data_IF_414333833400
#
_entry.id   IF_414333833400
#
_cell.length_a   1.000
_cell.length_b   1.000
_cell.length_c   1.000
_cell.angle_alpha   90.00
_cell.angle_beta   90.00
_cell.angle_gamma   90.00
#
_symmetry.space_group_name_H-M   'P 1'
#
loop_
_entity.id
_entity.type
_entity.pdbx_description
1 polymer ?
#
# COMPACT_ATOMS: atom_id res chain seq x y z
N UNK A 1 41.71 4.62 -39.39
CA UNK A 1 40.27 4.84 -39.16
C UNK A 1 39.61 4.39 -38.04
N UNK A 2 39.23 4.95 -37.59
CA UNK A 2 38.92 4.63 -36.00
C UNK A 2 37.20 4.01 -36.07
N UNK A 3 37.19 2.98 -35.61
CA UNK A 3 35.55 2.56 -35.20
C UNK A 3 35.39 2.73 -33.89
N UNK A 4 34.08 3.39 -33.77
CA UNK A 4 33.46 3.58 -32.11
C UNK A 4 31.78 3.56 -32.76
N UNK A 5 31.36 2.28 -32.84
CA UNK A 5 30.10 1.88 -32.85
C UNK A 5 29.72 2.24 -31.09
N UNK A 6 29.05 3.28 -30.99
CA UNK A 6 27.86 3.47 -29.59
C UNK A 6 27.08 2.81 -29.94
N UNK A 7 26.73 1.33 -29.24
CA UNK A 7 25.99 0.74 -28.35
C UNK A 7 25.84 1.35 -27.23
N UNK A 8 24.73 2.02 -27.14
CA UNK A 8 24.64 2.11 -25.79
C UNK A 8 23.65 1.00 -25.28
N UNK A 9 24.50 -0.28 -24.53
CA UNK A 9 23.85 -0.90 -23.70
C UNK A 9 22.89 -0.11 -22.71
N UNK A 10 21.37 -0.03 -23.05
CA UNK A 10 20.77 -0.06 -22.28
C UNK A 10 21.22 -0.88 -20.87
N UNK A 11 20.97 -0.52 -19.68
CA UNK A 11 20.91 -0.76 -18.23
C UNK A 11 19.52 -1.12 -18.05
N UNK A 12 18.95 -2.52 -18.55
CA UNK A 12 17.72 -2.12 -18.01
C UNK A 12 18.13 -3.46 -16.89
N UNK A 13 17.79 -3.13 -15.37
CA UNK A 13 17.31 -3.31 -14.18
C UNK A 13 16.35 -4.36 -14.49
N UNK A 14 16.19 -5.58 -13.36
CA UNK A 14 15.54 -6.74 -13.78
C UNK A 14 13.99 -6.67 -14.10
N UNK A 15 13.33 -6.03 -14.94
CA UNK A 15 11.80 -5.41 -14.65
C UNK A 15 11.18 -7.45 -14.60
N UNK A 16 10.05 -7.12 -13.37
CA UNK A 16 9.71 -8.21 -12.69
C UNK A 16 8.79 -9.13 -14.20
N UNK A 17 9.21 -10.06 -14.88
CA UNK A 17 8.82 -10.63 -15.78
C UNK A 17 6.75 -10.05 -15.84
N UNK A 18 6.43 -10.13 -16.99
CA UNK A 18 5.01 -9.86 -16.81
C UNK A 18 4.17 -11.01 -16.19
N UNK A 19 4.28 -12.02 -16.14
CA UNK A 19 3.98 -12.93 -15.75
C UNK A 19 4.09 -13.19 -14.18
N UNK A 20 5.06 -12.33 -13.56
CA UNK A 20 5.08 -12.58 -11.78
C UNK A 20 4.47 -11.16 -11.73
N UNK A 21 4.28 -10.17 -12.14
CA UNK A 21 3.22 -9.07 -12.15
C UNK A 21 1.69 -9.47 -11.70
N UNK A 22 1.40 -10.72 -12.92
CA UNK A 22 0.08 -10.48 -13.23
C UNK A 22 -0.27 -11.43 -11.99
N UNK A 23 0.23 -12.21 -11.37
CA UNK A 23 0.21 -13.31 -10.28
C UNK A 23 0.31 -12.89 -9.36
N UNK A 24 0.93 -11.38 -8.57
CA UNK A 24 0.80 -10.64 -7.67
C UNK A 24 -0.14 -10.20 -7.72
N UNK A 25 -0.49 -9.16 -9.05
CA UNK A 25 -2.02 -8.69 -9.01
C UNK A 25 -3.23 -9.77 -8.41
N UNK A 26 -2.93 -10.54 -9.09
CA UNK A 26 -4.33 -11.73 -8.90
C UNK A 26 -4.21 -12.14 -6.97
N UNK A 27 -2.95 -11.72 -6.74
CA UNK A 27 -2.58 -12.35 -5.45
C UNK A 27 -3.53 -11.35 -4.46
N UNK A 28 -2.67 -10.32 -4.85
CA UNK A 28 -3.21 -9.22 -4.48
C UNK A 28 -5.03 -8.70 -4.72
N UNK A 29 -5.87 -9.01 -5.02
CA UNK A 29 -6.95 -9.25 -5.32
C UNK A 29 -7.72 -10.44 -4.12
N UNK A 30 -7.04 -11.47 -4.20
CA UNK A 30 -7.73 -12.62 -3.63
C UNK A 30 -7.40 -12.04 -1.89
N UNK A 31 -6.51 -11.74 -1.79
CA UNK A 31 -6.16 -10.90 -0.34
C UNK A 31 -7.10 -9.81 0.02
N UNK A 32 -7.30 -9.29 -0.74
CA UNK A 32 -8.15 -8.13 -0.40
C UNK A 32 -9.91 -8.57 -0.05
N UNK A 33 -9.85 -9.62 -0.46
CA UNK A 33 -11.31 -10.33 -0.41
C UNK A 33 -11.30 -10.97 1.20
N UNK A 34 -10.16 -11.18 1.87
CA UNK A 34 -9.87 -12.18 3.08
C UNK A 34 -9.97 -11.09 4.27
N UNK A 35 -10.34 -11.92 5.31
CA UNK A 35 -10.80 -11.49 6.52
C UNK A 35 -9.37 -11.07 7.11
N UNK A 36 -8.27 -11.43 6.84
CA UNK A 36 -6.90 -11.14 7.38
C UNK A 36 -6.66 -9.67 6.61
N UNK A 37 -7.56 -9.15 5.62
CA UNK A 37 -6.92 -7.88 5.09
C UNK A 37 -6.74 -6.98 6.09
N UNK A 38 -8.58 -6.94 7.29
CA UNK A 38 -8.40 -5.67 7.86
C UNK A 38 -7.14 -5.56 8.88
N UNK A 39 -6.51 -6.40 9.57
CA UNK A 39 -5.44 -6.57 10.40
C UNK A 39 -4.31 -6.19 9.62
N UNK A 40 -3.76 -6.56 8.42
CA UNK A 40 -2.52 -6.32 7.92
C UNK A 40 -2.84 -5.14 7.31
N UNK A 41 -3.85 -4.45 6.43
CA UNK A 41 -3.98 -3.13 6.32
C UNK A 41 -3.68 -2.06 7.10
N UNK A 42 -4.18 -2.28 8.21
CA UNK A 42 -4.16 -1.44 9.81
C UNK A 42 -2.66 -1.84 10.07
N UNK A 43 -2.10 -2.59 10.29
CA UNK A 43 -0.36 -2.58 10.49
C UNK A 43 0.18 -1.92 9.05
N UNK A 44 0.29 -2.29 8.29
CA UNK A 44 1.19 -1.56 7.00
C UNK A 44 0.08 0.06 7.16
N UNK A 45 -0.61 0.59 7.57
CA UNK A 45 -0.43 1.90 7.78
C UNK A 45 0.10 2.75 9.17
N UNK A 46 0.39 1.82 9.64
CA UNK A 46 1.09 1.65 11.53
C UNK A 46 2.55 1.82 11.22
N UNK A 47 2.66 1.04 10.05
CA UNK A 47 4.31 0.84 9.69
C UNK A 47 5.06 2.45 9.62
N UNK A 48 6.13 2.74 10.26
CA UNK A 48 6.81 3.82 10.17
C UNK A 48 7.46 3.73 8.91
N UNK A 49 8.15 2.79 7.81
CA UNK A 49 8.50 2.43 7.00
C UNK A 49 7.83 1.75 5.80
N UNK A 50 6.74 2.03 5.87
CA UNK A 50 6.21 1.01 4.67
C UNK A 50 6.02 1.90 3.58
N UNK A 51 6.44 1.65 2.30
CA UNK A 51 6.30 2.62 1.06
C UNK A 51 5.39 3.27 0.56
N UNK A 52 5.19 4.37 -0.19
CA UNK A 52 3.74 4.85 -0.37
C UNK A 52 3.04 3.86 -0.92
N UNK A 53 3.64 3.29 -2.15
CA UNK A 53 2.71 2.75 -2.57
C UNK A 53 1.94 1.45 -1.49
N UNK A 54 2.12 1.22 -0.61
CA UNK A 54 1.65 0.07 -0.07
C UNK A 54 1.18 0.35 1.25
N UNK A 55 1.56 1.39 1.92
CA UNK A 55 0.48 2.61 2.05
C UNK A 55 -0.88 2.61 1.53
N UNK A 56 -0.88 3.37 0.10
CA UNK A 56 -1.96 3.29 -0.48
C UNK A 56 -2.54 2.72 -0.15
N UNK A 57 -2.28 1.40 -0.45
CA UNK A 57 -2.87 0.14 -1.16
C UNK A 57 -3.91 0.01 0.30
N UNK A 58 -2.89 -0.36 1.39
CA UNK A 58 -3.56 -0.65 2.77
C UNK A 58 -4.24 0.34 3.11
N UNK A 59 -4.53 1.73 3.02
CA UNK A 59 -5.55 2.41 2.76
C UNK A 59 -6.99 2.03 1.48
N UNK A 60 -6.98 2.42 0.82
CA UNK A 60 -7.80 1.29 0.04
C UNK A 60 -8.22 -0.07 0.48
N UNK A 61 -7.39 -0.68 0.88
CA UNK A 61 -7.82 -2.25 1.35
C UNK A 61 -8.36 -1.72 2.67
N UNK A 62 -8.81 -1.13 3.29
CA UNK A 62 -9.21 -0.54 4.62
C UNK A 62 -10.77 -0.33 4.30
N UNK A 63 -10.31 1.26 3.61
CA UNK A 63 -11.69 1.84 3.04
C UNK A 63 -13.05 0.97 2.22
N UNK A 64 -12.55 -0.10 1.42
CA UNK A 64 -13.38 -1.19 1.04
C UNK A 64 -13.98 -2.00 1.92
N UNK A 65 -12.76 -2.57 2.47
CA UNK A 65 -13.53 -3.13 3.47
C UNK A 65 -14.44 -2.30 4.26
N UNK A 66 -14.08 -1.18 4.80
CA UNK A 66 -15.44 -0.37 5.65
C UNK A 66 -16.68 -0.23 4.97
N UNK A 67 -16.64 -0.16 3.55
CA UNK A 67 -17.72 -0.04 2.90
C UNK A 67 -18.68 -1.12 2.42
N UNK A 68 -17.55 -2.33 2.54
CA UNK A 68 -18.63 -3.77 1.56
C UNK A 68 -18.68 -5.03 2.73
N UNK A 69 -17.56 -4.93 3.55
CA UNK A 69 -17.86 -6.04 4.19
C UNK A 69 -17.56 -5.57 6.03
N UNK A 70 -18.17 -4.48 6.49
CA UNK A 70 -17.89 -3.81 7.94
C UNK A 70 -19.44 -5.14 8.59
N UNK A 71 -19.88 -5.90 8.08
CA UNK A 71 -20.31 -6.83 8.41
C UNK A 71 -19.61 -8.06 9.01
N UNK A 72 -18.35 -8.40 8.50
CA UNK A 72 -17.45 -9.41 9.27
C UNK A 72 -17.09 -9.30 10.43
N UNK A 73 -16.96 -7.80 10.65
CA UNK A 73 -16.26 -7.39 11.92
C UNK A 73 -17.10 -7.36 13.11
N UNK A 74 -16.60 -7.80 14.01
CA UNK A 74 -17.35 -8.17 15.41
C UNK A 74 -17.36 -7.08 16.39
N UNK A 75 -18.55 -6.74 17.21
CA UNK A 75 -19.22 -5.47 17.63
C UNK A 75 -17.92 -5.06 18.61
N UNK A 76 -17.50 -5.64 19.10
CA UNK A 76 -16.67 -5.28 20.16
C UNK A 76 -15.16 -4.50 19.40
N UNK A 77 -14.87 -5.04 18.37
CA UNK A 77 -13.63 -4.58 17.75
C UNK A 77 -14.05 -3.14 16.83
N UNK A 78 -15.09 -2.51 16.54
CA UNK A 78 -15.24 -1.74 15.94
C UNK A 78 -15.27 -0.07 16.90
N UNK A 79 -14.94 -0.54 17.97
CA UNK A 79 -14.20 1.02 18.54
C UNK A 79 -12.64 0.75 18.64
N UNK A 80 -12.24 -0.06 18.30
CA UNK A 80 -10.20 -0.49 18.24
C UNK A 80 -10.37 0.31 16.91
N UNK A 81 -11.27 -0.23 15.90
CA UNK A 81 -11.00 0.15 14.66
C UNK A 81 -10.94 1.65 14.62
N UNK A 82 -11.76 2.06 14.90
CA UNK A 82 -12.06 3.84 14.62
C UNK A 82 -10.51 4.23 15.78
N UNK A 83 -10.49 4.05 16.86
CA UNK A 83 -9.24 4.74 17.44
C UNK A 83 -8.10 4.32 16.41
N UNK A 84 -7.67 3.24 15.89
CA UNK A 84 -6.74 3.14 14.61
C UNK A 84 -6.86 3.97 13.57
N UNK A 85 -7.72 4.03 12.47
CA UNK A 85 -8.30 5.30 11.66
C UNK A 85 -7.61 6.78 12.19
N UNK A 86 -8.51 6.89 13.08
CA UNK A 86 -8.34 8.27 13.58
C UNK A 86 -6.62 8.69 13.98
N UNK A 87 -5.75 8.22 14.41
CA UNK A 87 -4.38 8.11 14.85
C UNK A 87 -3.74 7.92 13.54
N UNK A 88 -4.43 6.91 12.73
CA UNK A 88 -3.51 6.66 11.04
C UNK A 88 -3.61 8.19 10.30
N UNK A 89 -5.16 8.93 9.94
CA UNK A 89 -5.39 10.35 10.00
C UNK A 89 -4.43 11.23 10.32
N UNK A 90 -4.04 11.63 12.01
CA UNK A 90 -3.17 12.27 12.80
C UNK A 90 -2.21 11.88 11.57
N UNK A 91 -1.39 11.04 11.81
CA UNK A 91 -0.28 10.83 11.14
C UNK A 91 -0.25 11.16 9.82
N UNK A 92 -1.34 11.21 9.28
CA UNK A 92 -0.98 11.50 7.98
C UNK A 92 -1.27 12.74 7.68
N UNK A 93 -2.32 13.45 8.37
CA UNK A 93 -2.00 14.87 8.10
C UNK A 93 -0.78 15.46 8.96
N UNK A 94 -0.17 15.20 9.65
CA UNK A 94 1.04 15.78 10.19
C UNK A 94 2.33 15.14 9.32
N UNK A 95 2.07 14.24 8.62
CA UNK A 95 3.20 14.27 7.44
C UNK A 95 2.84 14.71 6.38
N UNK A 96 1.82 15.09 5.58
CA UNK A 96 1.62 16.27 5.41
C UNK A 96 2.00 17.51 4.78
N UNK A 97 1.26 18.09 6.17
CA UNK A 97 2.17 19.65 7.18
C UNK A 97 3.66 19.50 6.47
N UNK A 98 4.06 19.01 7.46
CA UNK A 98 5.79 18.60 7.41
C UNK A 98 6.06 18.53 5.72
N UNK A 99 5.47 17.98 4.99
CA UNK A 99 6.21 18.01 3.42
C UNK A 99 5.92 19.62 3.22
N UNK A 100 4.82 20.19 3.23
CA UNK A 100 4.42 21.65 2.77
C UNK A 100 5.34 22.97 3.52
N UNK A 101 5.81 22.24 4.61
CA UNK A 101 7.01 23.40 5.44
C UNK A 101 8.40 23.41 4.64
N UNK A 102 8.75 22.18 3.36
CA UNK A 102 10.09 21.74 2.94
C UNK A 102 10.14 22.43 1.58
N UNK A 103 9.57 23.30 1.61
CA UNK A 103 9.55 24.23 0.16
C UNK A 103 8.97 25.41 0.26
#
# INVERSE_FOLDING_TARGET
>A
AVGFAYGTSSQGGPQPDRAQRKEADRWLQEFQKSSEAWQVADALLGAADAPAAARFFAAQTLHAKLQYDFHELPAEAVGALRRSLLDHLKRAAAAGAARALVI
#
